data_IF_848698943465
#
_entry.id   IF_848698943465
#
_cell.length_a   1.000
_cell.length_b   1.000
_cell.length_c   1.000
_cell.angle_alpha   90.00
_cell.angle_beta   90.00
_cell.angle_gamma   90.00
#
_symmetry.space_group_name_H-M   'P 1'
#
loop_
_entity.id
_entity.type
_entity.pdbx_description
1 polymer ?
#
# COMPACT_ATOMS: atom_id res chain seq x y z
N UNK A 1 -5.95 5.00 22.58
CA UNK A 1 -7.31 5.98 23.28
C UNK A 1 -8.37 5.20 23.14
N UNK A 2 -8.93 5.33 24.34
CA UNK A 2 -10.82 5.11 24.20
C UNK A 2 -11.74 6.07 23.82
N UNK A 3 -12.03 6.51 22.96
CA UNK A 3 -13.40 7.55 22.98
C UNK A 3 -14.35 7.89 24.17
N UNK A 4 -14.20 8.96 24.69
CA UNK A 4 -15.26 9.47 25.55
C UNK A 4 -16.82 9.14 24.50
N UNK A 5 -17.79 8.98 25.34
CA UNK A 5 -19.27 9.36 24.71
C UNK A 5 -19.70 10.96 24.45
N UNK A 6 -19.14 11.95 25.09
CA UNK A 6 -19.07 13.01 24.52
C UNK A 6 -18.21 13.77 23.35
N UNK A 7 -17.34 12.77 23.19
CA UNK A 7 -16.35 12.86 21.69
C UNK A 7 -17.01 11.88 21.02
N UNK A 8 -17.86 11.38 20.65
CA UNK A 8 -18.64 10.09 20.33
C UNK A 8 -19.26 10.76 19.56
N UNK A 9 -20.37 11.50 20.48
CA UNK A 9 -21.55 12.70 19.99
C UNK A 9 -21.08 13.50 18.80
N UNK A 10 -19.72 13.98 18.98
CA UNK A 10 -19.70 15.11 18.12
C UNK A 10 -19.30 14.42 16.84
N UNK A 11 -18.35 13.45 17.11
CA UNK A 11 -17.81 12.53 15.55
C UNK A 11 -19.11 11.68 14.59
N UNK A 12 -20.06 11.17 15.49
CA UNK A 12 -20.51 9.85 14.71
C UNK A 12 -21.83 10.94 14.21
N UNK A 13 -22.35 12.14 13.96
CA UNK A 13 -22.85 13.11 12.88
C UNK A 13 -21.94 13.48 11.81
N UNK A 14 -20.43 13.39 11.83
CA UNK A 14 -19.74 13.49 10.61
C UNK A 14 -20.02 12.08 10.04
N UNK A 15 -19.37 10.62 10.33
CA UNK A 15 -19.10 9.62 10.23
C UNK A 15 -20.48 9.36 8.82
N UNK A 16 -19.50 8.76 7.78
CA UNK A 16 -20.18 7.50 6.68
C UNK A 16 -20.43 6.24 6.94
N UNK A 17 -21.59 5.44 6.36
CA UNK A 17 -22.35 4.40 6.91
C UNK A 17 -23.18 4.23 8.16
N UNK A 18 -24.04 5.34 8.68
CA UNK A 18 -24.98 5.13 10.22
C UNK A 18 -25.97 4.33 9.53
N UNK A 19 -26.68 3.99 10.71
CA UNK A 19 -28.07 3.29 10.45
C UNK A 19 -28.48 4.36 9.64
N UNK A 20 -29.44 3.40 8.49
CA UNK A 20 -29.91 3.95 6.90
C UNK A 20 -29.15 4.42 6.06
N UNK A 21 -27.75 4.40 6.03
CA UNK A 21 -27.07 4.66 4.95
C UNK A 21 -27.04 3.51 3.89
N UNK A 22 -27.52 3.61 2.51
CA UNK A 22 -27.33 2.49 1.46
C UNK A 22 -26.18 1.77 1.72
N UNK A 23 -25.81 0.42 2.25
CA UNK A 23 -24.87 -0.53 2.58
C UNK A 23 -24.38 -0.62 4.05
N UNK A 24 -25.57 0.20 5.05
CA UNK A 24 -24.72 -0.07 6.36
C UNK A 24 -25.42 -1.70 7.00
N UNK A 25 -25.32 -2.18 6.61
CA UNK A 25 -25.33 -3.74 7.28
C UNK A 25 -24.13 -3.83 8.46
N UNK A 26 -24.41 -3.50 9.55
CA UNK A 26 -24.13 -3.85 10.53
C UNK A 26 -22.53 -3.72 10.82
N UNK A 27 -21.85 -2.41 11.46
CA UNK A 27 -20.97 -2.39 12.33
C UNK A 27 -21.30 -1.23 12.46
N UNK A 28 -20.88 -1.71 14.06
CA UNK A 28 -20.72 -0.62 14.95
C UNK A 28 -19.31 0.84 14.70
N UNK A 29 -20.26 1.85 14.32
CA UNK A 29 -19.16 2.58 13.69
C UNK A 29 -17.89 3.31 15.11
N UNK A 30 -18.56 3.27 15.84
CA UNK A 30 -17.86 3.52 17.30
C UNK A 30 -16.51 2.68 17.50
N UNK A 31 -16.94 1.46 17.18
CA UNK A 31 -16.07 -0.04 17.42
C UNK A 31 -14.70 0.52 16.56
N UNK A 32 -15.04 0.42 15.25
CA UNK A 32 -14.41 0.65 14.08
C UNK A 32 -13.45 2.07 14.82
N UNK A 33 -13.92 3.29 15.39
CA UNK A 33 -13.22 4.52 15.14
C UNK A 33 -11.69 3.89 16.48
N UNK A 34 -12.69 3.29 17.48
CA UNK A 34 -11.85 3.25 18.28
C UNK A 34 -10.62 1.76 18.14
N UNK A 35 -10.77 1.30 17.49
CA UNK A 35 -9.71 0.16 16.37
C UNK A 35 -9.23 1.16 15.64
N UNK A 36 -9.40 2.03 15.07
CA UNK A 36 -8.72 2.98 14.19
C UNK A 36 -7.51 3.84 15.13
N UNK A 37 -7.92 4.35 16.18
CA UNK A 37 -7.27 4.35 17.26
C UNK A 37 -6.40 3.84 17.82
N UNK A 38 -6.73 3.04 18.66
CA UNK A 38 -5.99 1.67 18.88
C UNK A 38 -4.81 1.65 17.76
N UNK A 39 -4.95 1.62 16.69
CA UNK A 39 -3.82 1.37 15.43
C UNK A 39 -2.69 2.32 15.07
N UNK A 40 -3.34 3.48 14.98
CA UNK A 40 -2.49 4.69 14.53
C UNK A 40 -1.42 5.20 15.98
N UNK A 41 -2.24 4.77 17.07
CA UNK A 41 -1.68 5.52 18.26
C UNK A 41 -0.96 4.52 18.15
N UNK A 42 -0.52 3.28 18.22
CA UNK A 42 0.57 2.15 18.83
C UNK A 42 1.30 1.79 17.86
N UNK A 43 1.28 2.75 16.17
CA UNK A 43 1.90 2.38 15.45
C UNK A 43 2.42 0.93 14.93
N UNK A 44 1.47 0.12 15.16
CA UNK A 44 1.47 -1.07 14.93
C UNK A 44 0.89 -1.62 13.51
N UNK A 45 1.09 -2.76 12.97
CA UNK A 45 0.67 -3.32 11.58
C UNK A 45 -0.93 -4.12 11.83
N UNK A 46 -1.58 -3.66 10.87
CA UNK A 46 -3.42 -4.22 10.96
C UNK A 46 -3.40 -5.64 11.14
N UNK A 47 -2.59 -6.51 10.92
CA UNK A 47 -2.77 -7.78 11.30
C UNK A 47 -2.49 -7.85 13.11
N UNK A 48 -1.89 -7.21 13.71
CA UNK A 48 -1.78 -7.28 15.04
C UNK A 48 -3.05 -6.38 15.65
N UNK A 49 -4.61 -6.70 15.13
CA UNK A 49 -5.51 -5.56 15.53
C UNK A 49 -6.60 -6.86 16.37
N UNK A 50 -6.33 -6.44 17.08
CA UNK A 50 -6.92 -7.67 18.73
C UNK A 50 -8.75 -7.88 17.97
N UNK A 51 -8.81 -9.30 18.25
CA UNK A 51 -9.75 -9.67 17.53
C UNK A 51 -11.23 -9.25 18.02
N UNK A 52 -11.18 -8.07 19.66
CA UNK A 52 -12.69 -7.63 19.84
C UNK A 52 -12.90 -6.48 18.87
N UNK A 53 -11.97 -5.96 18.20
CA UNK A 53 -12.29 -5.01 17.16
C UNK A 53 -12.83 -5.77 15.90
N UNK A 54 -13.06 -6.88 15.89
CA UNK A 54 -13.66 -7.67 14.63
C UNK A 54 -12.23 -7.86 13.63
N UNK A 55 -12.41 -8.97 12.54
CA UNK A 55 -11.61 -9.25 11.28
C UNK A 55 -10.66 -8.22 10.97
N UNK A 56 -9.27 -8.05 10.91
CA UNK A 56 -8.29 -7.42 10.95
C UNK A 56 -8.64 -6.77 9.33
N UNK A 57 -8.74 -7.41 8.31
CA UNK A 57 -8.70 -7.34 6.67
C UNK A 57 -9.68 -6.29 6.35
N UNK A 58 -11.13 -6.54 7.24
CA UNK A 58 -11.84 -5.79 7.04
C UNK A 58 -11.86 -4.44 7.33
N UNK A 59 -11.33 -4.24 8.48
CA UNK A 59 -11.24 -3.05 9.03
C UNK A 59 -9.88 -2.69 8.39
N UNK A 60 -9.28 -2.97 7.93
CA UNK A 60 -7.82 -2.42 6.87
C UNK A 60 -8.77 -1.63 5.52
N UNK A 61 -9.91 -2.71 4.98
CA UNK A 61 -10.61 -2.31 3.63
C UNK A 61 -10.90 -0.85 3.83
N UNK A 62 -11.85 -0.98 4.88
CA UNK A 62 -13.10 0.13 5.25
C UNK A 62 -12.22 1.72 5.42
N UNK A 63 -10.94 1.43 6.38
CA UNK A 63 -9.95 2.29 6.47
C UNK A 63 -9.41 2.93 5.31
N UNK A 64 -8.51 1.73 4.64
CA UNK A 64 -8.42 2.84 3.26
C UNK A 64 -9.29 3.15 2.14
N UNK A 65 -10.34 3.02 2.28
CA UNK A 65 -11.38 3.50 1.74
C UNK A 65 -11.54 4.90 2.47
N UNK A 66 -11.71 4.73 3.37
CA UNK A 66 -12.05 6.41 4.00
C UNK A 66 -10.53 7.24 3.92
N UNK A 67 -10.00 6.75 3.60
CA UNK A 67 -8.10 7.53 3.31
C UNK A 67 -7.98 8.04 2.02
N UNK A 68 -8.49 7.16 1.10
CA UNK A 68 -8.92 7.44 -0.17
C UNK A 68 -9.40 8.85 -1.09
N UNK A 69 -11.01 8.68 0.43
CA UNK A 69 -11.74 9.88 0.25
C UNK A 69 -11.92 11.40 0.89
N UNK A 70 -10.66 11.39 1.39
CA UNK A 70 -9.92 12.23 2.16
C UNK A 70 -11.02 12.45 3.29
N UNK A 71 -11.25 11.40 3.62
CA UNK A 71 -12.31 11.99 5.46
C UNK A 71 -11.64 11.58 6.37
N UNK A 72 -10.67 10.60 6.63
CA UNK A 72 -9.37 11.43 7.71
C UNK A 72 -9.14 12.89 7.80
N UNK A 73 -9.18 13.39 6.94
CA UNK A 73 -8.24 15.23 6.83
C UNK A 73 -9.73 15.96 7.19
N UNK A 74 -10.87 15.59 6.54
CA UNK A 74 -12.10 16.17 6.99
C UNK A 74 -12.25 16.02 8.28
N UNK A 75 -12.40 14.99 8.95
CA UNK A 75 -12.90 14.63 10.50
C UNK A 75 -11.34 15.80 11.23
N UNK A 76 -10.62 15.60 10.85
CA UNK A 76 -9.22 16.48 11.80
C UNK A 76 -9.35 17.91 11.75
N UNK A 77 -9.68 18.44 10.14
CA UNK A 77 -10.20 19.80 10.18
C UNK A 77 -11.35 20.36 10.80
N UNK A 78 -12.82 19.31 11.18
CA UNK A 78 -13.44 20.17 11.68
C UNK A 78 -13.46 19.85 13.35
N UNK A 79 -12.83 19.13 14.11
CA UNK A 79 -12.07 18.78 15.57
C UNK A 79 -11.89 20.11 15.64
N UNK A 80 -12.16 21.02 16.35
CA UNK A 80 -11.39 22.54 16.61
C UNK A 80 -11.67 22.66 18.42
N UNK A 81 -12.39 22.04 18.89
CA UNK A 81 -13.24 22.37 20.28
C UNK A 81 -12.34 21.09 21.48
N UNK A 82 -11.74 20.33 20.98
CA UNK A 82 -10.76 19.07 21.93
C UNK A 82 -9.53 19.03 21.08
N UNK A 83 -8.78 19.67 21.95
CA UNK A 83 -7.27 19.42 21.44
C UNK A 83 -6.75 18.27 21.16
N UNK A 84 -6.98 17.44 21.80
CA UNK A 84 -6.68 15.73 22.68
C UNK A 84 -7.10 15.11 21.64
N UNK A 85 -8.46 15.35 20.97
CA UNK A 85 -9.30 14.69 19.97
C UNK A 85 -8.87 14.65 18.39
N UNK A 86 -8.51 15.90 18.38
CA UNK A 86 -7.92 16.38 16.93
C UNK A 86 -6.52 16.15 16.89
N UNK A 87 -5.95 16.14 17.98
CA UNK A 87 -3.99 15.65 17.57
C UNK A 87 -4.73 13.74 17.85
N UNK A 88 -5.46 12.73 18.19
CA UNK A 88 -5.89 11.58 18.02
C UNK A 88 -6.15 11.38 16.35
N UNK A 89 -6.79 12.32 15.35
CA UNK A 89 -7.24 12.28 14.50
C UNK A 89 -6.33 13.04 13.33
N UNK A 90 -5.33 13.39 13.43
CA UNK A 90 -3.72 14.06 13.32
C UNK A 90 -3.17 12.81 13.04
N UNK A 91 -2.81 11.95 13.92
CA UNK A 91 -1.98 10.93 14.29
C UNK A 91 -2.73 9.87 12.84
N UNK A 92 -4.02 9.90 12.64
CA UNK A 92 -4.99 8.87 11.58
C UNK A 92 -4.21 8.98 10.72
N UNK A 93 -4.35 10.02 9.92
CA UNK A 93 -4.07 11.21 8.83
C UNK A 93 -2.84 10.59 8.62
N UNK A 94 -1.27 11.02 9.42
CA UNK A 94 0.07 10.79 9.02
C UNK A 94 0.00 9.26 8.82
N UNK A 95 -0.49 8.60 9.76
CA UNK A 95 -0.57 6.94 9.72
C UNK A 95 -1.17 6.76 7.70
N UNK A 96 -2.44 7.05 7.59
CA UNK A 96 -3.01 6.66 6.47
C UNK A 96 -1.61 7.31 5.44
N UNK A 97 -1.66 8.69 5.68
CA UNK A 97 -0.73 9.07 4.00
C UNK A 97 0.98 8.13 4.10
N UNK A 98 1.66 7.89 5.15
CA UNK A 98 2.42 6.87 5.45
C UNK A 98 2.07 5.50 4.78
N UNK A 99 0.92 4.99 5.05
CA UNK A 99 0.29 3.48 4.43
C UNK A 99 0.30 4.19 2.63
N UNK A 100 -0.47 4.70 2.42
CA UNK A 100 -0.40 5.17 0.47
C UNK A 100 0.72 5.12 0.19
N UNK A 101 1.86 6.39 0.88
CA UNK A 101 2.69 6.43 0.41
C UNK A 101 3.73 4.63 -0.03
N UNK A 102 3.72 4.18 0.77
CA UNK A 102 4.43 2.35 0.98
C UNK A 102 3.67 1.83 0.25
N UNK A 103 2.21 1.88 -0.26
CA UNK A 103 1.89 1.25 -1.76
C UNK A 103 2.53 1.15 -2.85
N UNK A 104 2.30 2.78 -3.20
CA UNK A 104 2.67 4.03 -4.09
C UNK A 104 4.15 3.28 -4.66
N UNK A 105 5.38 3.70 -2.92
CA UNK A 105 6.59 2.75 -3.75
C UNK A 105 6.59 1.29 -4.35
N UNK A 106 5.93 0.73 -3.41
CA UNK A 106 5.67 -1.24 -3.64
C UNK A 106 5.05 -1.19 -5.59
N UNK A 107 4.54 -0.30 -6.06
CA UNK A 107 4.11 -0.31 -7.06
C UNK A 107 4.90 0.27 -8.22
N UNK A 108 6.01 1.55 -7.57
CA UNK A 108 6.77 1.80 -8.12
C UNK A 108 8.45 1.32 -8.25
N UNK A 109 8.78 0.11 -7.08
CA UNK A 109 9.37 -1.05 -7.47
C UNK A 109 9.02 -1.67 -8.04
N UNK A 110 8.15 -2.35 -8.64
CA UNK A 110 7.59 -3.25 -9.18
C UNK A 110 8.01 -2.58 -11.19
N UNK A 111 7.09 -1.64 -11.32
CA UNK A 111 7.43 -1.31 -12.24
C UNK A 111 8.95 -0.99 -12.59
N UNK A 112 9.52 -0.43 -11.99
CA UNK A 112 11.44 -0.36 -12.30
C UNK A 112 11.89 -1.51 -12.22
N UNK A 113 11.21 -2.64 -11.47
CA UNK A 113 12.14 -4.10 -11.65
C UNK A 113 11.80 -4.73 -12.99
N UNK A 114 10.39 -4.23 -13.28
CA UNK A 114 10.00 -4.95 -14.68
C UNK A 114 10.56 -4.67 -15.99
N UNK A 115 10.74 -2.63 -15.61
CA UNK A 115 11.61 -1.90 -16.64
C UNK A 115 13.37 -2.40 -17.02
N UNK A 116 13.93 -2.68 -15.59
CA UNK A 116 14.91 -2.94 -15.63
C UNK A 116 15.34 -4.92 -15.93
N UNK A 117 14.31 -5.36 -15.70
CA UNK A 117 14.45 -6.77 -16.49
C UNK A 117 13.82 -7.00 -18.29
N UNK A 118 13.17 -5.73 -18.36
CA UNK A 118 13.56 -6.06 -19.69
C UNK A 118 14.48 -5.27 -20.48
N UNK A 119 15.04 -4.26 -19.82
CA UNK A 119 16.31 -3.39 -20.32
C UNK A 119 17.64 -4.69 -20.44
N UNK A 120 17.82 -5.58 -19.52
CA UNK A 120 18.20 -6.56 -19.47
C UNK A 120 18.61 -7.12 -20.47
N UNK A 121 16.98 -7.82 -20.67
CA UNK A 121 16.86 -8.88 -21.59
C UNK A 121 16.83 -8.74 -23.06
N UNK A 122 16.83 -6.72 -23.17
CA UNK A 122 16.38 -6.88 -24.58
C UNK A 122 18.64 -6.70 -24.99
N UNK A 123 19.14 -6.12 -23.97
CA UNK A 123 20.65 -5.80 -23.99
C UNK A 123 21.48 -7.44 -24.36
N UNK A 124 21.14 -8.37 -23.62
CA UNK A 124 21.22 -9.53 -24.38
C UNK A 124 20.72 -10.34 -25.51
N UNK A 125 20.05 -9.73 -26.12
CA UNK A 125 19.32 -9.84 -27.54
C UNK A 125 20.02 -9.32 -28.18
N UNK A 126 20.51 -7.75 -28.15
CA UNK A 126 21.32 -7.28 -29.10
C UNK A 126 22.87 -7.80 -28.67
N UNK A 127 23.34 -8.15 -27.42
CA UNK A 127 24.64 -8.58 -27.93
C UNK A 127 25.09 -9.98 -28.01
N UNK A 128 23.55 -10.41 -28.63
CA UNK A 128 23.56 -11.72 -29.29
C UNK A 128 24.21 -11.57 -30.49
N UNK A 129 25.34 -12.53 -31.14
CA UNK A 129 26.07 -11.94 -32.34
C UNK A 129 25.03 -12.11 -33.73
N UNK A 130 24.94 -11.32 -34.03
CA UNK A 130 23.86 -11.28 -35.24
C UNK A 130 24.59 -12.68 -36.16
N UNK A 131 24.35 -13.97 -35.98
CA UNK A 131 25.03 -14.88 -36.62
C UNK A 131 25.96 -14.58 -37.86
N UNK A 132 27.12 -14.56 -36.97
CA UNK A 132 28.58 -13.82 -37.84
C UNK A 132 28.59 -15.21 -38.87
N UNK A 133 29.00 -15.21 -40.24
CA UNK A 133 29.43 -15.94 -41.27
C UNK A 133 30.44 -16.66 -40.65
N UNK A 134 31.55 -15.36 -39.98
CA UNK A 134 32.83 -15.89 -39.00
C UNK A 134 32.97 -17.36 -38.34
N UNK A 135 31.57 -17.89 -38.05
CA UNK A 135 31.42 -19.36 -37.32
C UNK A 135 31.99 -20.41 -38.34
N UNK A 136 32.00 -20.42 -39.09
CA UNK A 136 32.67 -21.07 -40.16
C UNK A 136 34.63 -20.70 -41.00
N UNK A 137 34.60 -19.68 -40.48
CA UNK A 137 36.18 -19.40 -40.72
C UNK A 137 37.23 -19.85 -40.16
N UNK A 138 36.99 -20.07 -38.14
CA UNK A 138 37.74 -21.24 -37.26
C UNK A 138 37.84 -22.78 -37.87
N UNK A 139 36.72 -22.66 -38.39
CA UNK A 139 36.70 -24.15 -39.00
C UNK A 139 37.57 -24.62 -40.18
N UNK A 140 37.60 -23.62 -41.29
CA UNK A 140 38.69 -23.99 -42.44
C UNK A 140 39.75 -23.41 -41.69
N UNK A 141 40.48 -22.67 -41.16
CA UNK A 141 41.45 -22.67 -40.71
C UNK A 141 42.32 -23.78 -40.35
N UNK A 142 41.48 -24.73 -38.98
CA UNK A 142 41.61 -26.11 -38.48
C UNK A 142 42.32 -27.13 -39.58
N UNK A 143 41.46 -26.73 -40.86
CA UNK A 143 41.35 -27.99 -42.08
C UNK A 143 42.92 -27.67 -42.96
N UNK A 144 43.27 -26.86 -42.87
CA UNK A 144 44.36 -26.09 -43.44
C UNK A 144 46.25 -26.98 -43.01
N UNK A 145 46.05 -27.70 -41.48
CA UNK A 145 47.37 -27.61 -40.55
C UNK A 145 47.74 -29.34 -40.86
N UNK A 146 47.24 -29.84 -41.37
CA UNK A 146 47.36 -31.38 -41.41
C UNK A 146 48.19 -31.82 -42.29
N UNK A 147 49.94 -32.27 -42.45
CA UNK A 147 50.43 -32.80 -43.54
C UNK A 147 49.90 -33.89 -44.03
N UNK A 148 49.76 -34.26 -45.36
CA UNK A 148 49.78 -35.87 -45.58
C UNK A 148 51.25 -36.67 -44.90
N UNK A 149 50.88 -38.09 -44.24
CA UNK A 149 52.14 -38.70 -44.19
C UNK A 149 52.29 -40.00 -44.91
#
# INVERSE_FOLDING_TARGET
>A
MKLKDEQWEKLEPMLRGKEGDAGARGRDNRLFIDAVLWISGSRRLWRDLPLRFGKWNTAYMRFMRWNQSNLWHRLAENIKDDPRLQAAFDNIVDYGDEWTLRIKQRASRRVSREAYDAAAKQASVEAAPAGDDSTLHWLSLVNQTLPPG
#
